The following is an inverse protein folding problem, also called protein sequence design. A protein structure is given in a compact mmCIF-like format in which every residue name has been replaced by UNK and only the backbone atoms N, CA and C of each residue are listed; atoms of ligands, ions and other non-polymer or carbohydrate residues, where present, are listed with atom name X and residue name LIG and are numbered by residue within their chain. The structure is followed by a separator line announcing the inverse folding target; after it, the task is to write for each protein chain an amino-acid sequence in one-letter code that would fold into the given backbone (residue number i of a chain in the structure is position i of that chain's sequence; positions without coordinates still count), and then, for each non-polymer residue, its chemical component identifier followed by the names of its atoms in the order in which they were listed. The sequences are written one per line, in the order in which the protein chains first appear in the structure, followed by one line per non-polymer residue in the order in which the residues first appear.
data_IF_872204923811
#
_entry.id   IF_872204923811
#
_cell.length_a   1.000
_cell.length_b   1.000
_cell.length_c   1.000
_cell.angle_alpha   90.00
_cell.angle_beta   90.00
_cell.angle_gamma   90.00
#
_symmetry.space_group_name_H-M   'P 1'
#
loop_
_entity.id
_entity.type
_entity.pdbx_description
1 polymer ?
#
# COMPACT_ATOMS: atom_id res chain seq x y z
N UNK A 1 -9.37 -12.09 11.26
CA UNK A 1 -9.87 -10.75 10.46
C UNK A 1 -9.07 -10.40 9.65
N UNK A 2 -9.62 -9.79 8.62
CA UNK A 2 -8.70 -9.54 7.25
C UNK A 2 -8.79 -8.04 7.07
N UNK A 3 -7.87 -7.64 6.67
CA UNK A 3 -7.54 -6.21 6.51
C UNK A 3 -8.94 -5.41 6.24
N UNK A 4 -9.33 -3.97 6.85
CA UNK A 4 -10.11 -2.98 6.59
C UNK A 4 -10.41 -2.57 5.46
N UNK A 5 -11.51 -3.45 4.98
CA UNK A 5 -11.70 -2.75 3.23
C UNK A 5 -13.46 -2.32 2.73
N UNK A 6 -13.55 -1.06 1.77
CA UNK A 6 -14.77 -1.36 1.35
C UNK A 6 -14.91 -2.15 -0.08
N UNK A 7 -16.16 -2.66 -0.36
CA UNK A 7 -16.45 -2.96 -1.38
C UNK A 7 -16.84 -2.42 -2.39
N UNK A 8 -17.03 -2.76 -3.48
CA UNK A 8 -17.09 -1.86 -4.81
C UNK A 8 -17.66 -3.01 -5.74
N UNK A 9 -18.28 -2.51 -6.81
CA UNK A 9 -18.48 -3.49 -7.83
C UNK A 9 -17.31 -3.92 -8.96
N UNK A 10 -15.97 -2.97 -8.80
CA UNK A 10 -14.50 -2.79 -9.15
C UNK A 10 -13.55 -3.52 -7.87
N UNK A 11 -12.14 -3.12 -7.83
CA UNK A 11 -11.36 -3.89 -7.04
C UNK A 11 -11.19 -3.07 -5.53
N UNK A 12 -11.18 -4.27 -4.67
CA UNK A 12 -11.04 -4.34 -3.28
C UNK A 12 -10.07 -3.24 -2.96
N UNK A 13 -10.87 -2.09 -2.12
CA UNK A 13 -9.94 -1.09 -1.81
C UNK A 13 -9.33 -1.76 -0.23
N UNK A 14 -7.81 -1.43 0.37
CA UNK A 14 -7.77 -1.55 1.73
C UNK A 14 -6.87 -0.40 2.14
N UNK A 15 -6.79 0.49 2.79
CA UNK A 15 -6.08 1.09 3.42
C UNK A 15 -5.20 0.83 4.54
N UNK A 16 -4.11 1.60 4.35
CA UNK A 16 -2.98 1.64 4.70
C UNK A 16 -2.21 2.82 5.22
N UNK A 17 -0.70 3.06 6.42
CA UNK A 17 -0.53 4.18 6.59
C UNK A 17 -1.27 5.41 7.41
N UNK A 18 -2.70 4.91 7.79
CA UNK A 18 -3.14 5.25 8.62
C UNK A 18 -2.91 5.37 10.26
N UNK A 19 -1.65 4.10 10.86
CA UNK A 19 -1.62 3.80 11.94
C UNK A 19 0.25 3.31 11.62
N UNK A 20 0.37 3.42 12.96
CA UNK A 20 2.03 2.49 13.34
C UNK A 20 1.94 1.16 13.51
N UNK A 21 0.52 0.78 13.12
CA UNK A 21 0.84 -0.61 14.47
C UNK A 21 0.98 -1.82 13.40
N UNK A 22 2.44 -2.50 13.52
CA UNK A 22 3.09 -3.03 13.17
C UNK A 22 2.75 -5.22 12.88
N UNK A 23 1.81 -5.45 13.68
CA UNK A 23 1.12 -6.37 13.49
C UNK A 23 -0.05 -6.27 12.10
N UNK A 24 -0.89 -5.14 12.57
CA UNK A 24 -1.34 -5.07 11.33
C UNK A 24 -0.81 -4.97 10.03
N UNK A 25 0.75 -4.32 9.93
CA UNK A 25 1.19 -4.13 8.65
C UNK A 25 1.96 -5.14 7.93
N UNK A 26 2.35 -6.05 9.10
CA UNK A 26 2.57 -7.86 8.58
C UNK A 26 1.63 -8.64 7.91
N UNK A 27 0.20 -8.48 8.97
CA UNK A 27 -0.91 -8.64 8.50
C UNK A 27 -0.98 -8.60 6.93
N UNK A 28 -1.32 -7.39 6.68
CA UNK A 28 -1.34 -6.90 5.45
C UNK A 28 -0.40 -7.17 4.29
N UNK A 29 0.68 -7.26 4.94
CA UNK A 29 1.63 -7.84 3.79
C UNK A 29 2.01 -9.61 3.27
N UNK A 30 1.83 -10.05 4.31
CA UNK A 30 1.41 -11.37 4.21
C UNK A 30 0.04 -11.52 3.35
N UNK A 31 -1.40 -11.25 3.73
CA UNK A 31 -2.54 -11.15 2.90
C UNK A 31 -2.39 -10.58 1.63
N UNK A 32 -1.35 -9.40 0.87
CA UNK A 32 -1.08 -9.29 -0.39
C UNK A 32 0.00 -9.80 -0.98
N UNK A 33 1.03 -10.98 -0.21
CA UNK A 33 1.93 -11.71 -1.13
C UNK A 33 1.45 -12.61 -2.43
N UNK A 34 0.08 -13.24 -2.15
CA UNK A 34 -0.48 -13.57 -3.47
C UNK A 34 -1.23 -13.44 -3.74
N UNK A 35 -1.64 -11.82 -4.00
CA UNK A 35 -2.35 -11.11 -4.14
C UNK A 35 -1.77 -10.46 -5.64
N UNK A 36 -2.79 -9.77 -6.84
CA UNK A 36 -2.44 -8.60 -7.77
C UNK A 36 -2.41 -7.65 -6.85
N UNK A 37 -2.18 -6.31 -6.88
CA UNK A 37 -2.52 -5.22 -6.04
C UNK A 37 -1.52 -3.87 -6.50
N UNK A 38 -2.70 -2.78 -6.51
CA UNK A 38 -1.90 -1.48 -7.05
C UNK A 38 -1.82 -0.53 -5.86
N UNK A 39 -1.23 0.20 -5.35
CA UNK A 39 -0.72 1.32 -4.14
C UNK A 39 -1.39 2.92 -4.95
N UNK A 40 -2.40 3.41 -4.48
CA UNK A 40 -2.68 4.41 -4.59
C UNK A 40 -2.07 5.32 -2.87
N UNK A 41 -1.20 6.52 -3.54
CA UNK A 41 -0.15 6.71 -2.03
C UNK A 41 -0.97 8.31 -2.01
N UNK A 42 -1.30 8.44 -1.12
CA UNK A 42 -2.22 9.97 -0.77
C UNK A 42 -1.37 10.66 0.08
N UNK A 43 -0.64 12.00 0.33
CA UNK A 43 0.14 12.84 1.26
C UNK A 43 0.34 13.80 0.91
N UNK A 44 0.16 15.38 1.40
CA UNK A 44 0.41 16.85 1.04
C UNK A 44 2.17 16.43 0.94
N UNK A 45 2.69 15.96 1.62
CA UNK A 45 4.08 16.62 2.29
C UNK A 45 4.95 15.18 1.32
N UNK A 46 4.66 14.17 1.62
CA UNK A 46 5.53 12.58 1.48
C UNK A 46 6.24 12.58 2.51
N UNK A 47 6.35 13.38 3.61
CA UNK A 47 6.96 13.23 4.69
C UNK A 47 6.44 12.60 6.26
N UNK A 48 5.00 13.10 6.05
CA UNK A 48 4.02 11.91 6.76
C UNK A 48 4.76 10.66 7.02
N UNK A 49 4.86 10.25 8.54
CA UNK A 49 5.70 8.93 8.86
C UNK A 49 5.06 8.13 8.52
N UNK A 50 3.73 7.51 9.02
CA UNK A 50 2.93 6.41 8.69
C UNK A 50 2.56 6.41 7.60
N UNK A 51 2.27 6.82 6.00
CA UNK A 51 2.33 6.46 4.82
C UNK A 51 3.44 6.39 4.24
N UNK A 52 4.67 6.84 4.80
CA UNK A 52 6.02 6.99 4.41
C UNK A 52 6.61 5.87 4.42
N UNK A 53 6.47 5.39 5.33
CA UNK A 53 6.94 3.85 6.38
C UNK A 53 6.07 3.04 5.61
N UNK A 54 4.46 3.14 5.58
CA UNK A 54 3.94 1.79 4.93
C UNK A 54 4.10 1.50 3.30
N UNK A 55 4.27 2.90 2.55
CA UNK A 55 4.76 2.92 0.90
C UNK A 55 6.16 2.32 0.97
N UNK A 56 7.21 2.25 1.90
CA UNK A 56 8.61 1.70 1.83
C UNK A 56 8.11 0.54 1.69
N UNK A 57 7.54 -0.54 2.58
CA UNK A 57 7.28 -1.52 2.88
C UNK A 57 6.67 -2.06 1.72
N UNK A 58 5.38 -1.82 1.10
CA UNK A 58 4.14 -1.98 0.24
C UNK A 58 5.01 -1.79 -1.29
N UNK A 59 6.02 -0.94 -1.14
CA UNK A 59 6.87 -0.94 -2.45
C UNK A 59 7.71 -1.72 -2.85
N UNK A 60 8.37 -2.18 -1.45
CA UNK A 60 9.00 -3.39 -1.58
C UNK A 60 8.96 -4.48 -1.73
N UNK A 61 7.55 -4.94 -1.65
CA UNK A 61 6.93 -6.07 -2.32
C UNK A 61 6.60 -6.27 -3.29
N UNK A 62 6.26 -4.52 -4.17
CA UNK A 62 5.94 -4.95 -5.34
C UNK A 62 6.58 -4.95 -6.45
N UNK A 63 8.21 -4.47 -6.03
CA UNK A 63 9.38 -4.47 -6.48
C UNK A 63 9.82 -6.25 -6.61
N UNK A 64 9.79 -6.21 -5.28
CA UNK A 64 9.86 -8.33 -5.02
C UNK A 64 8.73 -8.79 -6.18
N UNK A 65 8.03 -8.85 -6.65
CA UNK A 65 6.83 -9.28 -7.50
C UNK A 65 7.19 -9.07 -8.36
N UNK A 66 7.17 -7.72 -9.06
CA UNK A 66 7.05 -7.04 -10.81
C UNK A 66 8.46 -6.36 -11.27
N UNK A 67 9.58 -6.22 -10.07
CA UNK A 67 10.73 -5.45 -10.28
C UNK A 67 10.89 -4.24 -10.84
N UNK A 68 11.09 -3.88 -11.95
CA UNK A 68 11.17 -2.44 -12.44
C UNK A 68 9.50 -2.25 -12.94
N UNK A 69 8.82 -3.00 -13.03
CA UNK A 69 7.47 -2.94 -13.78
C UNK A 69 6.63 -2.41 -12.32
N UNK A 70 7.32 -2.34 -11.13
CA UNK A 70 6.10 -2.15 -10.02
C UNK A 70 5.94 -0.45 -10.04
N UNK A 71 6.64 0.27 -10.29
CA UNK A 71 6.29 1.79 -10.91
C UNK A 71 4.79 2.34 -11.62
N UNK A 72 4.82 1.31 -12.47
CA UNK A 72 3.45 0.96 -13.14
C UNK A 72 2.11 0.62 -12.28
N UNK A 73 2.35 0.03 -11.18
CA UNK A 73 1.38 -0.02 -10.22
C UNK A 73 1.45 0.84 -9.24
N UNK A 74 1.90 1.76 -9.10
CA UNK A 74 2.11 3.12 -8.15
C UNK A 74 1.51 4.28 -8.54
N UNK A 75 0.25 4.84 -7.88
CA UNK A 75 -0.25 6.21 -8.20
C UNK A 75 0.51 6.99 -6.89
N UNK A 76 0.60 8.05 -7.42
CA UNK A 76 1.02 8.72 -6.68
C UNK A 76 0.43 10.50 -6.44
N UNK A 77 -0.66 10.78 -5.09
CA UNK A 77 -1.24 12.37 -4.83
C UNK A 77 -0.84 13.15 -3.69
N UNK A 78 0.13 13.94 -4.46
CA UNK A 78 0.62 14.71 -3.30
C UNK A 78 0.79 16.26 -4.31
N UNK A 79 1.27 17.60 -3.30
CA UNK A 79 1.60 18.77 -3.84
C UNK A 79 2.81 18.59 -5.05
N UNK A 80 2.13 19.12 -6.24
CA UNK A 80 2.92 19.78 -6.93
C UNK A 80 4.69 19.82 -6.76
#
# INVERSE_FOLDING_TARGET
MGPLYYQTDGPKVYYAGYNLDSDYHTRLIEFLKDKEFALCVVSKSGSTIEPAVTFRMLRKLLEQKYGKKARNKIVVITDP
#
